data_IF_009977933813
#
_entry.id   IF_009977933813
#
_cell.length_a   1.000
_cell.length_b   1.000
_cell.length_c   1.000
_cell.angle_alpha   90.00
_cell.angle_beta   90.00
_cell.angle_gamma   90.00
#
_symmetry.space_group_name_H-M   'P 1'
#
loop_
_entity.id
_entity.type
_entity.pdbx_description
1 polymer ?
#
# COMPACT_ATOMS: atom_id res chain seq x y z
N UNK A 1 19.01 0.09 40.98
CA UNK A 1 19.09 0.39 39.49
C UNK A 1 18.11 0.12 38.60
N UNK A 2 17.62 1.36 37.86
CA UNK A 2 16.28 1.31 37.07
C UNK A 2 17.03 0.55 35.60
N UNK A 3 15.30 -0.23 35.74
CA UNK A 3 14.90 -0.19 34.41
C UNK A 3 13.25 -0.64 34.06
N UNK A 4 12.89 1.06 33.94
CA UNK A 4 11.69 1.54 33.52
C UNK A 4 12.03 0.71 32.00
N UNK A 5 11.37 -0.17 31.59
CA UNK A 5 10.27 -0.60 30.53
C UNK A 5 9.58 0.37 30.40
N UNK A 6 9.80 1.81 29.34
CA UNK A 6 9.16 2.71 29.06
C UNK A 6 7.54 1.63 28.21
N UNK A 7 6.79 1.14 29.21
CA UNK A 7 5.22 1.42 28.29
C UNK A 7 5.04 2.10 26.61
N UNK A 8 5.42 2.06 25.94
CA UNK A 8 4.60 2.72 24.62
C UNK A 8 3.03 2.63 25.11
N UNK A 9 3.02 3.58 25.49
CA UNK A 9 1.29 3.89 25.76
C UNK A 9 0.37 4.01 24.80
N UNK A 10 -0.21 3.23 24.52
CA UNK A 10 -1.22 3.04 23.41
C UNK A 10 -2.07 3.92 24.17
N UNK A 11 -2.90 4.67 23.41
CA UNK A 11 -3.35 6.20 23.60
C UNK A 11 -5.12 5.33 23.50
N UNK A 12 -6.11 6.01 25.02
CA UNK A 12 -7.36 5.76 25.16
C UNK A 12 -8.06 5.90 23.89
N UNK A 13 -9.29 5.10 23.45
CA UNK A 13 -10.03 5.42 22.42
C UNK A 13 -10.46 6.72 22.60
N UNK A 14 -10.56 7.57 23.54
CA UNK A 14 -11.05 8.66 23.88
C UNK A 14 -9.95 9.98 23.50
N UNK A 15 -8.64 9.49 23.82
CA UNK A 15 -7.65 10.57 23.57
C UNK A 15 -7.29 10.41 22.25
N UNK A 16 -7.77 9.07 21.59
CA UNK A 16 -7.24 9.35 19.65
C UNK A 16 -7.89 9.86 19.23
N UNK A 17 -9.55 9.75 19.58
CA UNK A 17 -10.73 10.50 18.97
C UNK A 17 -10.42 11.84 18.97
N UNK A 18 -10.15 12.51 20.03
CA UNK A 18 -10.15 14.08 20.51
C UNK A 18 -8.89 15.32 19.72
N UNK A 19 -7.83 13.94 20.01
CA UNK A 19 -6.52 14.29 18.69
C UNK A 19 -7.05 14.29 17.26
N UNK A 20 -7.93 13.24 16.70
CA UNK A 20 -8.54 13.48 15.12
C UNK A 20 -8.92 14.77 15.16
N UNK A 21 -10.28 15.45 16.25
CA UNK A 21 -11.00 15.77 15.94
C UNK A 21 -10.38 17.24 15.87
N UNK A 22 -9.61 17.69 16.89
CA UNK A 22 -8.66 18.75 16.67
C UNK A 22 -7.93 19.32 15.75
N UNK A 23 -7.06 17.94 14.79
CA UNK A 23 -6.67 18.36 13.72
C UNK A 23 -7.61 18.21 12.08
N UNK A 24 -9.03 18.06 12.47
CA UNK A 24 -9.73 18.20 11.48
C UNK A 24 -9.52 19.80 10.40
N UNK A 25 -9.58 20.35 11.34
CA UNK A 25 -9.47 22.11 10.59
C UNK A 25 -8.57 22.45 9.88
N UNK A 26 -7.43 21.94 10.34
CA UNK A 26 -5.74 21.98 9.13
C UNK A 26 -5.87 21.59 7.97
N UNK A 27 -6.93 20.34 8.07
CA UNK A 27 -7.20 19.60 6.59
C UNK A 27 -8.13 20.66 5.56
N UNK A 28 -8.60 21.36 6.19
CA UNK A 28 -9.49 22.34 5.46
C UNK A 28 -8.72 22.93 3.92
N UNK A 29 -9.70 22.21 3.03
CA UNK A 29 -9.59 22.39 1.87
C UNK A 29 -8.04 21.76 1.09
N UNK A 30 -7.39 20.81 1.92
CA UNK A 30 -6.44 20.05 1.19
C UNK A 30 -7.13 18.72 0.79
N UNK A 31 -6.67 18.12 -0.42
CA UNK A 31 -7.26 16.68 -0.75
C UNK A 31 -6.95 15.22 0.19
N UNK A 32 -7.25 15.39 1.21
CA UNK A 32 -7.02 14.96 2.21
C UNK A 32 -8.70 13.99 2.68
N UNK A 33 -8.91 13.26 2.79
CA UNK A 33 -10.13 12.76 3.06
C UNK A 33 -10.70 13.06 4.77
N UNK A 34 -11.59 13.50 4.64
CA UNK A 34 -11.90 14.38 6.14
C UNK A 34 -12.15 13.32 7.29
N UNK A 35 -12.37 12.29 6.77
CA UNK A 35 -13.09 10.69 7.75
C UNK A 35 -11.85 10.30 8.37
N UNK A 36 -10.93 10.39 7.37
CA UNK A 36 -9.85 8.92 7.47
C UNK A 36 -8.15 9.98 7.59
N UNK A 37 -8.50 11.39 7.16
CA UNK A 37 -7.14 11.87 7.02
C UNK A 37 -6.32 11.49 5.98
N UNK A 38 -6.18 10.43 5.20
CA UNK A 38 -5.66 9.67 3.90
C UNK A 38 -5.82 10.47 2.93
N UNK A 39 -5.10 10.47 2.04
CA UNK A 39 -4.81 11.33 0.56
C UNK A 39 -4.55 9.71 -0.28
N UNK A 40 -6.10 10.17 -1.69
CA UNK A 40 -5.97 9.08 -2.78
C UNK A 40 -4.46 9.15 -3.23
N UNK A 41 -3.77 10.29 -3.43
CA UNK A 41 -2.56 10.34 -4.09
C UNK A 41 -1.08 9.42 -3.29
N UNK A 42 -1.44 8.66 -2.35
CA UNK A 42 -0.83 7.69 -1.80
C UNK A 42 -0.47 6.42 -3.18
N UNK A 43 -1.63 6.36 -3.56
CA UNK A 43 -1.73 5.05 -4.67
C UNK A 43 -1.16 5.39 -6.01
N UNK A 44 -0.79 6.34 -5.99
CA UNK A 44 0.24 6.58 -7.58
C UNK A 44 1.00 5.83 -7.20
N UNK A 45 1.57 5.29 -5.71
CA UNK A 45 2.52 4.51 -5.93
C UNK A 45 2.63 3.37 -6.55
N UNK A 46 1.86 2.92 -6.83
CA UNK A 46 1.52 1.54 -7.06
C UNK A 46 0.90 1.60 -8.04
N UNK A 47 -0.31 2.80 -8.64
CA UNK A 47 -0.56 2.91 -10.27
C UNK A 47 0.38 2.89 -10.75
N UNK A 48 2.01 3.41 -10.72
CA UNK A 48 3.51 3.57 -11.04
C UNK A 48 3.30 1.77 -11.65
N UNK A 49 3.48 1.00 -10.25
CA UNK A 49 4.03 0.01 -11.08
C UNK A 49 3.02 -1.10 -11.60
N UNK A 50 1.73 -0.77 -11.34
CA UNK A 50 0.46 -1.48 -11.90
C UNK A 50 1.16 -1.08 -13.85
N UNK A 51 0.95 0.25 -14.14
CA UNK A 51 1.30 0.37 -15.58
C UNK A 51 2.66 -0.25 -16.33
N UNK A 52 3.60 -0.01 -15.49
CA UNK A 52 5.09 -0.81 -15.77
C UNK A 52 5.15 -2.11 -15.90
N UNK A 53 4.05 -3.13 -15.17
CA UNK A 53 3.86 -4.71 -15.17
C UNK A 53 2.96 -4.77 -16.26
N UNK A 54 2.10 -4.01 -16.52
CA UNK A 54 0.65 -3.63 -18.25
C UNK A 54 1.79 -3.87 -19.38
N UNK A 55 2.76 -2.94 -19.30
CA UNK A 55 3.58 -3.02 -20.36
C UNK A 55 4.61 -4.16 -20.42
N UNK A 56 5.07 -4.66 -19.12
CA UNK A 56 5.71 -5.81 -19.18
C UNK A 56 5.50 -6.83 -19.97
N UNK A 57 4.09 -7.25 -20.16
CA UNK A 57 3.26 -8.72 -20.69
C UNK A 57 3.36 -8.71 -22.29
N UNK A 58 3.54 -7.39 -22.71
CA UNK A 58 4.11 -7.62 -24.55
C UNK A 58 5.72 -6.92 -24.36
N UNK A 59 6.36 -6.28 -23.59
CA UNK A 59 7.92 -5.70 -24.08
C UNK A 59 8.53 -6.28 -22.43
N UNK A 60 9.06 -7.83 -21.95
CA UNK A 60 9.47 -7.91 -21.33
C UNK A 60 10.38 -7.32 -20.57
N UNK A 61 11.17 -6.61 -21.42
CA UNK A 61 12.49 -5.80 -21.03
C UNK A 61 12.17 -4.59 -20.17
N UNK A 62 10.90 -4.15 -20.13
CA UNK A 62 10.37 -3.37 -19.16
C UNK A 62 9.66 -3.71 -17.82
N UNK A 63 10.36 -5.18 -17.30
CA UNK A 63 10.72 -5.74 -16.08
C UNK A 63 11.77 -4.82 -15.20
N UNK A 64 12.92 -4.62 -16.18
CA UNK A 64 13.85 -3.93 -15.54
C UNK A 64 13.37 -3.11 -14.62
N UNK A 65 12.41 -1.75 -15.67
CA UNK A 65 12.00 -0.65 -14.68
C UNK A 65 11.24 -0.93 -13.52
N UNK A 66 10.38 -1.83 -13.83
CA UNK A 66 9.75 -2.68 -11.94
C UNK A 66 10.83 -2.61 -11.28
N UNK A 67 12.33 -3.42 -11.47
CA UNK A 67 12.91 -3.65 -10.40
C UNK A 67 13.51 -2.84 -9.49
N UNK A 68 13.41 -1.59 -10.26
CA UNK A 68 13.66 0.04 -9.83
C UNK A 68 12.33 0.66 -8.78
N UNK A 69 11.38 -0.01 -8.85
CA UNK A 69 10.46 0.13 -7.75
C UNK A 69 10.40 -0.27 -6.59
N UNK A 70 10.13 0.26 -5.99
CA UNK A 70 10.27 -0.08 -3.84
C UNK A 70 9.24 0.62 -3.26
N UNK A 71 8.90 -0.49 -2.43
CA UNK A 71 7.92 -0.16 -1.58
C UNK A 71 8.12 1.22 -0.72
N UNK A 72 7.54 2.40 -0.60
CA UNK A 72 7.68 2.97 0.23
C UNK A 72 6.25 3.48 1.03
N UNK A 73 6.83 4.13 2.73
CA UNK A 73 5.75 4.42 3.80
C UNK A 73 4.96 5.57 3.57
N UNK A 74 3.50 5.57 3.65
CA UNK A 74 3.30 6.75 3.41
C UNK A 74 3.83 7.90 3.60
N UNK A 75 4.45 8.32 4.58
CA UNK A 75 5.06 9.28 4.81
C UNK A 75 6.22 9.92 3.80
N UNK A 76 7.09 8.68 3.53
CA UNK A 76 8.39 8.68 2.42
C UNK A 76 7.82 8.92 1.26
N UNK A 77 6.39 8.40 0.81
CA UNK A 77 5.68 8.71 -0.61
C UNK A 77 5.57 10.45 -0.71
N UNK A 78 5.08 11.03 0.37
CA UNK A 78 4.90 12.59 0.07
C UNK A 78 5.97 12.94 0.11
N UNK A 79 7.00 12.71 0.99
CA UNK A 79 8.03 13.61 1.09
C UNK A 79 8.79 13.39 -0.46
N UNK A 80 9.09 12.70 -0.92
CA UNK A 80 9.47 12.42 -2.22
C UNK A 80 8.49 12.67 -3.66
N UNK A 81 7.49 13.27 -3.31
CA UNK A 81 6.48 13.82 -4.44
C UNK A 81 6.71 15.39 -4.65
N UNK A 82 5.66 15.72 -5.74
CA UNK A 82 5.43 17.21 -5.81
C UNK A 82 4.53 17.20 -5.81
N UNK A 83 3.54 16.66 -4.87
CA UNK A 83 1.90 16.52 -4.82
C UNK A 83 2.31 18.07 -3.41
N UNK A 84 1.32 19.23 -4.07
CA UNK A 84 1.00 20.35 -3.15
C UNK A 84 0.73 20.15 -1.87
N UNK A 85 -0.35 19.30 -1.14
CA UNK A 85 -0.46 19.14 -0.03
C UNK A 85 0.16 18.15 0.54
N UNK A 86 1.42 17.91 0.73
CA UNK A 86 2.49 16.83 1.04
C UNK A 86 3.02 16.95 1.86
N UNK A 87 2.79 18.06 2.46
CA UNK A 87 3.24 18.93 4.37
C UNK A 87 2.03 17.86 5.18
N UNK A 88 1.16 18.81 4.66
CA UNK A 88 -0.27 18.42 5.28
C UNK A 88 -0.84 16.74 5.57
N UNK A 89 -0.73 16.02 4.35
CA UNK A 89 -0.69 14.68 4.29
C UNK A 89 0.42 13.93 5.45
N UNK A 90 1.49 14.53 5.16
CA UNK A 90 2.71 13.68 6.08
C UNK A 90 2.24 14.20 7.78
N UNK A 91 1.88 15.69 7.81
CA UNK A 91 1.38 15.76 9.44
C UNK A 91 0.01 15.30 9.86
N UNK A 92 -0.98 14.87 8.78
CA UNK A 92 -2.27 14.40 9.15
C UNK A 92 -2.07 12.76 9.37
N UNK A 93 -1.17 12.33 8.58
CA UNK A 93 -0.49 11.18 8.92
C UNK A 93 -1.06 10.15 10.21
N UNK A 94 -0.29 11.40 11.36
CA UNK A 94 -0.24 10.97 13.00
C UNK A 94 -1.33 11.03 13.69
N UNK A 95 -2.43 11.25 13.01
CA UNK A 95 -3.57 11.83 13.36
C UNK A 95 -4.74 10.60 12.92
N UNK A 96 -4.58 9.90 12.15
CA UNK A 96 -5.05 9.11 11.08
C UNK A 96 -5.97 7.95 12.15
N UNK A 97 -6.87 7.99 12.19
CA UNK A 97 -7.47 7.25 13.40
C UNK A 97 -6.99 5.71 13.20
N UNK A 98 -7.03 4.81 14.37
CA UNK A 98 -6.27 3.87 14.25
C UNK A 98 -6.96 2.44 13.21
N UNK A 99 -8.46 2.45 13.64
CA UNK A 99 -9.57 1.99 12.92
C UNK A 99 -9.47 1.99 11.03
N UNK A 100 -8.74 2.82 10.47
CA UNK A 100 -7.98 2.85 9.31
C UNK A 100 -6.87 3.04 8.63
N UNK A 101 -5.43 3.21 9.63
CA UNK A 101 -5.13 3.33 9.94
C UNK A 101 -4.15 1.98 9.63
N UNK A 102 -4.82 1.26 10.56
CA UNK A 102 -3.61 -0.11 10.63
C UNK A 102 -4.60 -1.37 9.73
N UNK A 103 -5.85 -1.34 9.01
CA UNK A 103 -6.16 -1.88 7.98
C UNK A 103 -5.46 -1.07 6.56
N UNK A 104 -5.32 0.03 6.58
CA UNK A 104 -4.26 0.72 5.03
C UNK A 104 -2.91 0.35 5.50
N UNK A 105 -2.26 0.12 6.60
CA UNK A 105 -0.44 -0.28 6.45
C UNK A 105 -0.59 -1.56 6.22
N UNK A 106 -1.77 -2.52 6.70
CA UNK A 106 -1.72 -4.06 6.29
C UNK A 106 -1.57 -4.07 4.57
N UNK A 107 -2.56 -3.38 4.20
CA UNK A 107 -3.09 -3.29 2.86
C UNK A 107 -1.92 -2.94 1.84
N UNK A 108 -1.27 -1.83 2.40
CA UNK A 108 -0.17 -1.76 1.49
C UNK A 108 1.18 -2.45 1.57
N UNK A 109 1.34 -3.23 2.49
CA UNK A 109 2.36 -4.57 3.11
C UNK A 109 1.81 -5.72 2.02
N UNK A 110 1.03 -6.03 1.84
CA UNK A 110 0.41 -6.94 1.62
C UNK A 110 0.25 -6.79 -0.44
N UNK A 111 0.08 -5.42 -0.84
CA UNK A 111 0.53 -5.36 -2.10
C UNK A 111 1.49 -5.51 -2.49
N UNK A 112 2.72 -4.68 -1.64
CA UNK A 112 4.25 -4.45 -1.57
C UNK A 112 4.52 -5.92 -2.05
N UNK A 113 4.48 -6.53 -1.18
CA UNK A 113 4.71 -8.33 -0.75
C UNK A 113 3.98 -9.14 -2.30
N UNK A 114 3.27 -8.49 -2.85
CA UNK A 114 2.49 -9.09 -4.59
C UNK A 114 3.41 -8.67 -5.63
N UNK A 115 3.53 -7.33 -5.48
CA UNK A 115 4.57 -6.82 -6.35
C UNK A 115 5.72 -7.64 -5.94
N UNK A 116 6.51 -7.83 -4.94
CA UNK A 116 7.90 -8.22 -4.87
C UNK A 116 7.88 -9.65 -5.64
N UNK A 117 6.57 -10.62 -5.01
CA UNK A 117 6.42 -11.98 -5.54
C UNK A 117 6.56 -11.99 -6.76
N UNK A 118 5.88 -11.20 -7.37
CA UNK A 118 5.56 -11.23 -8.91
C UNK A 118 6.72 -10.93 -9.62
N UNK A 119 7.24 -9.96 -9.03
CA UNK A 119 8.41 -9.75 -10.18
C UNK A 119 9.43 -10.88 -9.73
N UNK A 120 9.70 -11.34 -8.42
CA UNK A 120 10.60 -12.90 -8.37
C UNK A 120 9.88 -13.71 -9.18
N UNK A 121 9.17 -14.22 -9.75
CA UNK A 121 8.68 -15.30 -10.03
C UNK A 121 8.44 -15.18 -11.98
N UNK A 122 8.66 -13.80 -12.33
CA UNK A 122 8.40 -13.75 -13.39
C UNK A 122 10.17 -13.41 -14.10
N UNK A 123 10.82 -13.36 -12.95
CA UNK A 123 11.95 -13.58 -13.13
C UNK A 123 12.82 -15.13 -13.41
N UNK A 124 12.03 -16.13 -12.34
CA UNK A 124 12.27 -17.46 -12.95
C UNK A 124 11.61 -17.97 -14.08
N UNK A 125 10.55 -17.01 -14.33
CA UNK A 125 10.26 -17.41 -16.09
C UNK A 125 11.14 -17.29 -16.74
N UNK A 126 11.62 -16.00 -16.93
CA UNK A 126 12.45 -15.20 -18.30
C UNK A 126 13.52 -16.22 -17.81
N UNK A 127 14.27 -16.67 -16.79
CA UNK A 127 15.21 -17.17 -16.81
C UNK A 127 15.63 -18.55 -17.29
N UNK A 128 14.04 -19.03 -17.79
CA UNK A 128 13.75 -20.45 -18.34
C UNK A 128 13.22 -20.51 -19.53
N UNK A 129 13.28 -19.18 -20.03
CA UNK A 129 12.94 -18.43 -21.43
C UNK A 129 11.62 -19.26 -21.78
N UNK A 130 10.36 -18.95 -20.66
CA UNK A 130 9.07 -19.08 -20.50
C UNK A 130 8.57 -17.80 -20.89
N UNK A 131 8.14 -17.95 -21.68
CA UNK A 131 7.48 -16.60 -22.45
C UNK A 131 5.92 -16.28 -22.03
N UNK A 132 4.88 -17.59 -21.99
CA UNK A 132 3.94 -17.65 -21.26
C UNK A 132 3.41 -18.18 -20.24
N UNK A 133 4.71 -18.87 -19.26
CA UNK A 133 4.59 -18.35 -17.79
C UNK A 133 4.91 -16.88 -17.29
N UNK A 134 5.71 -16.51 -17.80
CA UNK A 134 6.07 -15.01 -17.55
C UNK A 134 4.81 -14.22 -17.32
N UNK A 135 3.88 -14.30 -18.83
CA UNK A 135 2.66 -13.52 -19.38
C UNK A 135 1.74 -13.90 -17.74
N UNK A 136 1.52 -15.33 -18.00
CA UNK A 136 0.80 -15.36 -16.69
C UNK A 136 1.28 -14.80 -15.31
N UNK A 137 2.19 -15.70 -14.75
CA UNK A 137 2.48 -14.54 -13.70
C UNK A 137 2.40 -13.06 -13.49
N UNK A 138 2.51 -12.58 -14.43
CA UNK A 138 2.05 -11.17 -14.71
C UNK A 138 0.85 -10.81 -14.75
N UNK A 139 -0.23 -10.99 -15.44
CA UNK A 139 -1.20 -10.82 -15.34
C UNK A 139 -2.06 -11.38 -13.91
N UNK A 140 -1.68 -12.64 -13.49
CA UNK A 140 -2.04 -13.26 -11.97
C UNK A 140 -1.56 -11.99 -10.93
N UNK A 141 -0.44 -11.37 -10.98
CA UNK A 141 0.29 -10.62 -10.28
C UNK A 141 -0.51 -8.72 -10.32
N UNK A 142 -0.70 -8.76 -11.40
CA UNK A 142 -1.73 -7.67 -11.70
C UNK A 142 -3.24 -7.63 -11.72
N UNK A 143 -4.41 -8.81 -11.58
CA UNK A 143 -5.33 -9.04 -10.85
C UNK A 143 -5.08 -8.71 -9.48
N UNK A 144 -4.06 -9.22 -9.14
CA UNK A 144 -4.02 -9.54 -7.13
C UNK A 144 -3.72 -7.72 -6.52
N UNK A 145 -3.06 -7.32 -7.07
CA UNK A 145 -2.42 -6.48 -6.75
C UNK A 145 -3.30 -4.97 -7.26
N UNK A 146 -4.79 -4.88 -8.09
CA UNK A 146 -5.85 -4.02 -8.57
C UNK A 146 -6.60 -4.40 -7.08
N UNK A 147 -6.93 -5.76 -7.26
CA UNK A 147 -7.96 -5.76 -5.97
C UNK A 147 -7.24 -5.19 -4.53
N UNK A 148 -6.38 -5.23 -4.35
CA UNK A 148 -5.97 -5.04 -3.16
C UNK A 148 -5.69 -3.50 -2.96
N UNK A 149 -5.31 -2.28 -4.09
CA UNK A 149 -5.22 -0.95 -4.36
C UNK A 149 -6.97 -0.29 -3.97
N UNK A 150 -7.64 -1.46 -4.72
CA UNK A 150 -9.24 -1.10 -4.79
C UNK A 150 -9.83 -0.92 -3.23
N UNK A 151 -9.26 -2.15 -2.22
CA UNK A 151 -9.25 -1.99 -0.85
C UNK A 151 -8.55 -0.65 -0.31
N UNK A 152 -7.49 -0.51 -0.18
CA UNK A 152 -6.85 0.34 -0.06
C UNK A 152 -7.47 1.87 -0.17
N UNK A 153 -8.08 1.92 -1.40
CA UNK A 153 -8.56 3.07 -1.70
C UNK A 153 -10.14 2.85 -1.28
N UNK A 154 -10.88 2.11 -0.93
CA UNK A 154 -11.91 1.96 -0.02
C UNK A 154 -11.78 2.18 1.13
N UNK A 155 -10.52 2.15 2.01
CA UNK A 155 -9.87 2.25 3.29
C UNK A 155 -10.02 3.90 3.26
N UNK A 156 -8.91 4.71 2.12
CA UNK A 156 -9.27 6.16 2.02
C UNK A 156 -10.09 6.32 2.69
N UNK A 157 -11.38 6.09 1.75
CA UNK A 157 -12.23 6.58 2.12
C UNK A 157 -13.28 5.94 3.15
N UNK A 158 -12.73 5.31 4.03
CA UNK A 158 -13.22 5.53 5.20
C UNK A 158 -14.20 4.18 5.69
N UNK A 159 -13.70 3.21 4.25
CA UNK A 159 -14.10 1.46 5.23
C UNK A 159 -13.46 1.29 6.06
N UNK A 160 -13.94 0.59 6.73
CA UNK A 160 -13.11 -0.08 7.88
C UNK A 160 -13.02 -1.56 7.21
N UNK A 161 -13.46 -2.25 6.22
CA UNK A 161 -13.25 -3.37 6.00
C UNK A 161 -11.55 -3.88 4.94
N UNK A 162 -11.40 -4.82 6.52
CA UNK A 162 -10.06 -5.47 5.55
C UNK A 162 -10.21 -6.31 5.04
N UNK A 163 -9.58 -7.05 4.22
CA UNK A 163 -9.29 -8.29 3.35
C UNK A 163 -9.15 -9.52 4.81
N UNK A 164 -10.07 -10.58 4.15
CA UNK A 164 -10.12 -11.53 5.50
C UNK A 164 -8.54 -12.45 4.87
N UNK A 165 -8.39 -13.55 6.22
CA UNK A 165 -7.31 -14.09 5.96
C UNK A 165 -7.70 -15.08 5.24
N UNK A 166 -8.72 -15.44 4.66
CA UNK A 166 -8.78 -16.68 3.43
C UNK A 166 -8.02 -15.74 2.14
N UNK A 167 -9.13 -14.87 1.97
CA UNK A 167 -8.44 -13.69 0.24
C UNK A 167 -6.89 -13.74 0.27
N UNK A 168 -6.18 -13.76 1.55
CA UNK A 168 -4.90 -13.70 1.57
C UNK A 168 -4.24 -14.72 1.03
N UNK A 169 -5.09 -15.56 1.49
CA UNK A 169 -4.30 -17.36 1.31
C UNK A 169 -4.46 -17.37 -0.02
N UNK A 170 -5.62 -17.12 -0.30
CA UNK A 170 -5.86 -17.59 -2.06
C UNK A 170 -5.37 -16.40 -2.75
N UNK A 171 -4.98 -15.41 -2.32
CA UNK A 171 -4.14 -14.75 -3.22
C UNK A 171 -2.78 -15.32 -3.32
N UNK A 172 -2.07 -15.57 -2.19
CA UNK A 172 -0.95 -16.14 -1.94
C UNK A 172 -0.94 -17.34 -2.61
N UNK A 173 -1.20 -18.23 -2.48
CA UNK A 173 -1.68 -19.64 -2.99
C UNK A 173 -1.99 -19.40 -4.58
N UNK A 174 -2.17 -18.72 -5.16
CA UNK A 174 -2.46 -18.39 -6.55
C UNK A 174 -0.89 -18.00 -7.35
N UNK A 175 -0.40 -16.96 -6.59
CA UNK A 175 1.00 -16.09 -6.68
C UNK A 175 2.30 -17.73 -6.55
N UNK A 176 1.89 -18.42 -6.09
CA UNK A 176 2.89 -19.97 -5.72
C UNK A 176 3.79 -19.36 -4.51
N UNK A 177 3.29 -18.65 -3.73
CA UNK A 177 3.42 -18.42 -1.86
C UNK A 177 3.46 -19.47 -1.10
N UNK A 178 4.25 -20.28 -1.12
CA UNK A 178 3.89 -21.33 0.37
C UNK A 178 4.59 -20.51 1.60
N UNK A 179 3.79 -20.47 2.50
CA UNK A 179 3.75 -20.17 3.85
C UNK A 179 4.82 -20.70 5.02
#
# INVERSE_FOLDING_TARGET
>A
MNNTVKTLNKLSVDEEEQRYLDFLPEIAGSNLNPKTLLATDYLNLFNEVIMLLEISIDMPEMLEECRNWKPKSYKQHFRDSHIADKEIAIKAYDYVPSKYKKPFEDAVVQISFIVIKTLQNADKALAKHDLEEFKFVIARGLETIKSFSSIADGIIHGSEKTMSQDEIDIAYKTLGVTK
#
